data_IF_198508460904
#
_entry.id   IF_198508460904
#
_cell.length_a   1.000
_cell.length_b   1.000
_cell.length_c   1.000
_cell.angle_alpha   90.00
_cell.angle_beta   90.00
_cell.angle_gamma   90.00
#
_symmetry.space_group_name_H-M   'P 1'
#
loop_
_entity.id
_entity.type
_entity.pdbx_description
1 polymer ?
#
# COMPACT_ATOMS: atom_id res chain seq x y z
N UNK A 1 -12.68 54.88 47.31
CA UNK A 1 -11.77 54.31 46.44
C UNK A 1 -12.13 52.92 45.88
N UNK A 2 -12.23 53.18 44.34
CA UNK A 2 -12.78 52.42 43.17
C UNK A 2 -11.32 51.79 42.85
N UNK A 3 -11.38 49.91 43.37
CA UNK A 3 -10.65 48.93 42.38
C UNK A 3 -11.60 48.15 41.57
N UNK A 4 -11.14 48.83 40.13
CA UNK A 4 -11.93 47.86 38.98
C UNK A 4 -10.66 47.43 38.35
N UNK A 5 -10.63 45.81 38.32
CA UNK A 5 -9.45 45.22 37.38
C UNK A 5 -10.17 43.86 36.87
N UNK A 6 -10.14 44.35 35.52
CA UNK A 6 -11.13 42.77 34.80
C UNK A 6 -9.82 41.59 34.52
N UNK A 7 -10.44 40.55 34.34
CA UNK A 7 -9.41 39.70 33.96
C UNK A 7 -10.16 38.51 33.04
N UNK A 8 -9.41 38.87 31.88
CA UNK A 8 -10.04 38.37 30.22
C UNK A 8 -9.97 37.07 30.13
N UNK A 9 -10.86 36.79 28.86
CA UNK A 9 -11.61 35.30 28.50
C UNK A 9 -10.09 34.50 27.94
N UNK A 10 -10.23 33.76 28.78
CA UNK A 10 -9.31 32.16 27.90
C UNK A 10 -10.13 31.38 26.02
N UNK A 11 -9.39 32.14 25.44
CA UNK A 11 -10.16 31.46 24.44
C UNK A 11 -8.88 30.65 24.11
N UNK A 12 -9.43 29.25 24.18
CA UNK A 12 -8.73 28.24 24.28
C UNK A 12 -8.92 27.93 22.84
N UNK A 13 -8.06 28.01 21.92
CA UNK A 13 -7.98 27.74 20.24
C UNK A 13 -7.50 25.97 20.08
N UNK A 14 -8.64 24.99 20.17
CA UNK A 14 -8.52 24.30 19.59
C UNK A 14 -7.80 23.89 17.85
N UNK A 15 -6.85 24.03 18.19
CA UNK A 15 -6.24 23.35 16.87
C UNK A 15 -6.72 22.02 16.01
N UNK A 16 -7.67 21.49 15.30
CA UNK A 16 -7.49 20.43 14.61
C UNK A 16 -6.79 20.33 13.83
N UNK A 17 -5.55 19.43 14.22
CA UNK A 17 -4.49 19.04 12.85
C UNK A 17 -5.26 18.19 11.91
N UNK A 18 -5.59 18.83 10.91
CA UNK A 18 -6.15 17.79 9.96
C UNK A 18 -4.94 17.16 9.16
N UNK A 19 -5.35 15.95 9.82
CA UNK A 19 -4.57 14.91 9.28
C UNK A 19 -4.20 14.92 7.55
N UNK A 20 -3.92 15.20 6.69
CA UNK A 20 -3.53 15.15 5.16
C UNK A 20 -2.94 13.68 5.21
N UNK A 21 -3.21 12.78 5.93
CA UNK A 21 -2.63 11.50 5.85
C UNK A 21 -2.64 10.72 4.40
N UNK A 22 -2.22 9.56 3.25
CA UNK A 22 -2.22 9.12 2.10
C UNK A 22 -3.60 7.74 2.09
N UNK A 23 -3.98 8.01 1.55
CA UNK A 23 -4.95 6.85 1.59
C UNK A 23 -4.57 5.68 2.95
N UNK A 24 -5.70 5.24 3.65
CA UNK A 24 -4.97 4.41 4.76
C UNK A 24 -5.60 2.93 4.19
N UNK A 25 -4.25 2.01 4.03
CA UNK A 25 -4.12 0.82 3.51
C UNK A 25 -6.05 -0.13 4.38
N UNK A 26 -6.71 -0.93 3.35
CA UNK A 26 -7.67 -1.38 4.46
C UNK A 26 -6.94 -2.19 5.71
N UNK A 27 -7.48 -1.86 6.50
CA UNK A 27 -6.50 -2.94 8.18
C UNK A 27 -6.65 -4.53 7.72
N UNK A 28 -7.79 -4.95 7.01
CA UNK A 28 -8.52 -6.00 6.67
C UNK A 28 -7.12 -6.49 5.34
N UNK A 29 -6.28 -7.52 5.33
CA UNK A 29 -5.62 -8.27 4.11
C UNK A 29 -6.57 -9.18 4.65
N UNK A 30 -6.37 -10.29 2.88
CA UNK A 30 -5.77 -9.43 1.47
C UNK A 30 -7.40 -8.70 1.68
N UNK A 31 -7.08 -7.49 0.55
CA UNK A 31 -8.57 -6.21 -0.04
C UNK A 31 -8.14 -6.70 -1.56
N UNK A 32 -9.04 -6.57 -2.32
CA UNK A 32 -9.24 -5.79 -3.52
C UNK A 32 -11.10 -5.45 -3.86
N UNK A 33 -10.96 -4.91 -4.44
CA UNK A 33 -11.95 -3.65 -5.40
C UNK A 33 -12.43 -4.93 -6.07
N UNK A 34 -14.38 -4.84 -6.35
CA UNK A 34 -14.57 -6.20 -7.15
C UNK A 34 -14.05 -5.92 -8.48
N UNK A 35 -14.08 -7.11 -9.17
CA UNK A 35 -13.34 -7.10 -10.32
C UNK A 35 -11.58 -6.60 -10.75
N UNK A 36 -11.27 -6.59 -9.24
CA UNK A 36 -9.39 -6.50 -9.36
C UNK A 36 -9.07 -7.89 -9.05
N UNK A 37 -7.95 -8.03 -9.84
CA UNK A 37 -7.15 -9.78 -9.76
C UNK A 37 -6.34 -9.10 -9.31
N UNK A 38 -5.27 -9.02 -8.09
CA UNK A 38 -4.02 -8.83 -7.40
C UNK A 38 -3.18 -9.81 -7.31
N UNK A 39 -1.93 -10.53 -7.91
CA UNK A 39 -1.21 -11.90 -7.54
C UNK A 39 0.16 -11.57 -7.32
N UNK A 40 0.28 -12.13 -6.09
CA UNK A 40 2.21 -12.53 -5.59
C UNK A 40 2.45 -13.81 -5.87
N UNK A 41 3.19 -14.50 -6.45
CA UNK A 41 3.54 -15.92 -7.21
C UNK A 41 4.92 -16.40 -6.79
N UNK A 42 5.51 -17.46 -5.99
CA UNK A 42 6.95 -17.13 -6.38
C UNK A 42 7.28 -17.74 -7.76
N UNK A 43 8.55 -17.01 -8.38
CA UNK A 43 8.94 -17.42 -9.58
C UNK A 43 9.45 -19.17 -9.82
N UNK A 44 10.17 -19.43 -8.72
CA UNK A 44 11.11 -20.60 -8.41
C UNK A 44 11.43 -20.80 -7.63
N UNK A 45 12.12 -21.84 -7.07
CA UNK A 45 12.80 -22.53 -5.31
C UNK A 45 13.59 -21.52 -4.91
N UNK A 46 14.68 -20.43 -5.57
CA UNK A 46 15.49 -20.08 -5.08
C UNK A 46 15.54 -19.23 -4.24
N UNK A 47 15.39 -19.81 -3.10
CA UNK A 47 15.45 -18.52 -2.11
C UNK A 47 16.93 -18.74 -1.30
N UNK A 48 17.07 -17.40 -0.61
CA UNK A 48 18.37 -17.43 0.14
C UNK A 48 18.22 -18.11 1.18
N UNK A 49 19.71 -17.96 2.10
CA UNK A 49 19.58 -18.91 3.58
C UNK A 49 17.84 -18.03 4.09
N UNK A 50 17.73 -16.67 4.21
CA UNK A 50 16.93 -15.50 5.03
C UNK A 50 15.76 -15.88 4.54
N UNK A 51 15.30 -16.47 3.73
CA UNK A 51 14.30 -16.63 3.15
C UNK A 51 13.55 -16.05 1.83
N UNK A 52 14.63 -15.03 0.99
CA UNK A 52 14.11 -14.40 0.40
C UNK A 52 14.01 -14.88 -1.07
N UNK A 53 13.34 -14.48 -1.54
CA UNK A 53 12.91 -15.26 -3.37
C UNK A 53 12.73 -14.19 -4.20
N UNK A 54 12.38 -14.72 -5.18
CA UNK A 54 11.89 -13.66 -6.60
C UNK A 54 10.80 -14.08 -6.82
N UNK A 55 9.77 -13.22 -6.39
CA UNK A 55 7.97 -13.15 -6.95
C UNK A 55 7.79 -12.27 -8.26
N UNK A 56 6.49 -13.08 -8.55
CA UNK A 56 5.74 -12.51 -9.88
C UNK A 56 4.51 -11.12 -9.33
N UNK A 57 4.88 -10.75 -9.42
CA UNK A 57 3.47 -9.84 -8.83
C UNK A 57 2.34 -9.18 -10.44
N UNK A 58 1.43 -9.97 -10.33
CA UNK A 58 0.37 -9.76 -11.72
C UNK A 58 -0.72 -9.22 -11.01
N UNK A 59 -1.35 -8.29 -11.89
CA UNK A 59 -2.45 -7.32 -11.66
C UNK A 59 -3.79 -7.14 -12.69
N UNK A 60 -4.53 -7.24 -13.07
CA UNK A 60 -5.73 -6.79 -13.76
C UNK A 60 -6.69 -5.95 -13.54
N UNK A 61 -7.28 -5.29 -13.54
CA UNK A 61 -7.58 -3.95 -13.27
C UNK A 61 -8.79 -3.42 -13.91
N UNK A 62 -10.41 -3.73 -13.76
CA UNK A 62 -11.57 -3.12 -14.91
C UNK A 62 -11.23 -1.98 -15.43
N UNK A 63 -11.13 -1.25 -17.03
CA UNK A 63 -10.99 -0.31 -17.16
C UNK A 63 -11.70 0.89 -16.95
N UNK A 64 -12.83 0.72 -16.32
CA UNK A 64 -13.32 1.96 -15.64
C UNK A 64 -12.65 2.41 -14.64
N UNK A 65 -12.33 1.59 -14.02
CA UNK A 65 -11.15 2.02 -12.65
C UNK A 65 -9.47 2.88 -12.88
N UNK A 66 -9.86 2.56 -13.87
CA UNK A 66 -8.23 3.29 -14.82
C UNK A 66 -7.61 2.42 -15.16
N UNK A 67 -5.86 2.88 -15.68
CA UNK A 67 -4.99 2.28 -16.20
C UNK A 67 -3.55 2.51 -16.08
N UNK A 68 -3.78 3.57 -15.01
CA UNK A 68 -2.19 3.98 -14.30
C UNK A 68 -1.43 3.42 -13.04
N UNK A 69 -1.23 2.29 -13.37
CA UNK A 69 -0.93 1.35 -11.95
C UNK A 69 -0.11 2.00 -11.49
N UNK A 70 0.28 1.62 -9.93
CA UNK A 70 1.27 2.08 -9.09
C UNK A 70 1.23 0.29 -8.33
N UNK A 71 2.18 -0.19 -8.20
CA UNK A 71 2.61 -1.30 -6.75
C UNK A 71 3.53 -0.78 -6.15
N UNK A 72 2.51 -0.52 -4.78
CA UNK A 72 3.83 -0.26 -3.59
C UNK A 72 4.05 -1.56 -2.57
N UNK A 73 5.40 -0.83 -1.64
CA UNK A 73 5.91 -2.17 -0.80
C UNK A 73 5.99 -1.89 0.38
N UNK A 74 5.30 -2.08 1.18
CA UNK A 74 5.54 -1.78 2.81
C UNK A 74 4.02 -1.39 2.92
N UNK A 75 3.83 -1.57 4.83
CA UNK A 75 2.56 -1.30 5.25
C UNK A 75 2.57 0.35 5.73
N UNK A 76 3.73 0.41 6.32
CA UNK A 76 3.30 2.17 6.58
C UNK A 76 4.20 3.32 5.88
N UNK A 77 5.71 2.66 5.56
CA UNK A 77 6.79 3.65 4.52
C UNK A 77 6.30 2.57 3.28
N UNK A 78 5.67 3.18 2.51
CA UNK A 78 5.43 2.62 1.32
C UNK A 78 6.42 3.26 0.34
N UNK A 79 6.80 1.99 -0.46
CA UNK A 79 7.71 2.40 -1.34
C UNK A 79 7.51 2.17 -3.07
N UNK A 80 7.89 2.45 -3.82
CA UNK A 80 7.17 2.29 -5.32
C UNK A 80 7.68 1.14 -5.71
N UNK A 81 7.19 0.18 -5.95
CA UNK A 81 7.90 -1.13 -6.79
C UNK A 81 8.24 -0.81 -8.38
N UNK A 82 7.26 -0.69 -8.81
CA UNK A 82 6.87 -0.70 -10.01
C UNK A 82 5.42 0.01 -10.81
N UNK A 83 5.76 0.97 -11.58
CA UNK A 83 4.80 1.43 -12.44
C UNK A 83 4.36 1.31 -13.62
N UNK A 84 2.59 0.98 -14.11
CA UNK A 84 2.78 0.96 -15.36
C UNK A 84 1.71 1.89 -16.25
N UNK A 85 1.13 2.14 -17.37
CA UNK A 85 0.28 3.05 -18.02
C UNK A 85 -0.75 1.79 -18.57
N UNK A 86 -0.96 0.23 -17.89
CA UNK A 86 -1.75 -0.60 -18.36
C UNK A 86 -2.58 -1.35 -17.20
N UNK A 87 -3.95 -1.60 -17.54
CA UNK A 87 -4.79 -1.89 -16.42
C UNK A 87 -4.34 -3.34 -16.26
N UNK A 88 -3.61 -4.14 -17.18
CA UNK A 88 -3.13 -5.54 -17.08
C UNK A 88 -1.76 -5.84 -17.31
N UNK A 89 -0.92 -6.53 -16.46
CA UNK A 89 0.28 -6.27 -16.40
C UNK A 89 1.34 -7.65 -15.41
N UNK A 90 2.11 -7.53 -15.52
CA UNK A 90 2.78 -8.11 -14.32
C UNK A 90 4.39 -7.99 -14.30
N UNK A 91 4.77 -8.14 -13.04
CA UNK A 91 6.54 -7.57 -12.82
C UNK A 91 7.04 -7.93 -12.06
N UNK A 92 8.63 -9.17 -12.23
CA UNK A 92 9.28 -9.31 -11.15
C UNK A 92 9.84 -8.86 -10.30
N UNK A 93 10.04 -9.10 -8.81
CA UNK A 93 10.49 -9.01 -7.67
C UNK A 93 11.83 -8.80 -8.26
N UNK A 94 12.81 -8.33 -7.03
CA UNK A 94 14.53 -8.83 -7.36
C UNK A 94 14.14 -10.06 -6.18
N UNK A 95 15.50 -10.52 -5.65
CA UNK A 95 15.52 -11.91 -5.11
C UNK A 95 15.75 -10.86 -3.71
N UNK A 96 14.38 -10.73 -2.92
CA UNK A 96 14.20 -9.58 -1.45
C UNK A 96 12.65 -9.65 -1.09
N UNK A 97 11.32 -10.36 -2.07
CA UNK A 97 10.44 -10.81 -1.52
C UNK A 97 10.48 -11.94 -0.67
N UNK A 98 10.03 -11.80 0.58
CA UNK A 98 9.31 -12.53 1.94
C UNK A 98 8.45 -12.48 2.16
N UNK A 99 7.83 -13.70 3.19
CA UNK A 99 6.47 -13.77 3.48
C UNK A 99 5.95 -12.45 4.31
N UNK A 100 4.91 -12.95 4.00
CA UNK A 100 4.67 -11.54 4.83
C UNK A 100 4.40 -10.32 4.54
N UNK A 101 5.33 -9.65 3.40
CA UNK A 101 5.33 -8.62 2.95
C UNK A 101 4.41 -7.74 1.97
N UNK A 102 3.76 -6.54 2.85
CA UNK A 102 2.99 -5.84 1.61
C UNK A 102 3.16 -5.53 0.49
N UNK A 103 2.25 -5.66 -0.01
CA UNK A 103 2.28 -5.36 -1.55
C UNK A 103 0.60 -4.66 -1.66
N UNK A 104 0.55 -3.55 -2.16
CA UNK A 104 -0.54 -2.51 -2.54
C UNK A 104 -0.68 -1.95 -4.15
N UNK A 105 -1.44 -2.14 -4.51
CA UNK A 105 -1.88 -1.79 -6.15
C UNK A 105 -2.60 -0.34 -5.72
N UNK A 106 -2.03 0.33 -6.18
CA UNK A 106 -3.11 1.44 -6.61
C UNK A 106 -3.06 2.48 -7.85
N UNK A 107 -4.44 2.88 -8.42
CA UNK A 107 -4.82 3.59 -9.66
C UNK A 107 -3.82 5.04 -9.25
N UNK A 108 -2.70 5.68 -9.66
CA UNK A 108 -1.47 6.56 -9.86
C UNK A 108 -2.41 8.29 -9.99
N UNK A 109 -3.39 8.19 -10.51
CA UNK A 109 -4.22 9.26 -11.18
C UNK A 109 -4.52 10.05 -9.66
N UNK A 110 -5.61 8.98 -9.36
CA UNK A 110 -6.80 9.26 -8.26
C UNK A 110 -6.56 8.39 -6.87
N UNK A 111 -4.86 8.57 -6.86
CA UNK A 111 -4.65 7.61 -5.59
C UNK A 111 -5.50 6.72 -4.71
N UNK A 112 -6.38 6.04 -5.25
CA UNK A 112 -7.21 4.63 -4.83
C UNK A 112 -6.47 3.81 -4.72
N UNK A 113 -6.68 3.28 -3.52
CA UNK A 113 -6.37 1.51 -3.10
C UNK A 113 -7.04 0.81 -3.89
N UNK A 114 -6.49 -0.43 -4.88
CA UNK A 114 -7.51 -1.11 -5.73
C UNK A 114 -7.19 -2.43 -5.10
N UNK A 115 -5.93 -2.65 -4.54
CA UNK A 115 -5.94 -4.39 -3.78
C UNK A 115 -4.61 -4.03 -2.79
N UNK A 116 -4.66 -4.76 -2.24
CA UNK A 116 -3.52 -5.10 -0.74
C UNK A 116 -3.73 -6.42 -0.41
N UNK A 117 -2.28 -6.85 -0.86
CA UNK A 117 -2.21 -8.50 -0.61
C UNK A 117 -0.87 -8.62 0.10
N UNK A 118 -1.05 -9.97 0.99
CA UNK A 118 0.69 -10.02 1.91
C UNK A 118 1.12 -11.05 0.97
N UNK A 119 2.69 -11.16 0.59
CA UNK A 119 3.49 -12.38 -0.52
C UNK A 119 3.53 -13.34 0.71
N UNK A 120 2.79 -14.58 0.25
CA UNK A 120 3.23 -15.92 0.68
C UNK A 120 4.41 -15.99 1.00
N UNK A 121 4.81 -17.67 1.16
CA UNK A 121 6.05 -18.38 1.99
C UNK A 121 6.54 -18.05 -0.13
N UNK A 122 7.64 -18.51 -0.06
CA UNK A 122 8.59 -18.74 -1.04
C UNK A 122 8.23 -20.18 -1.27
N UNK A 123 8.96 -20.68 -2.69
CA UNK A 123 8.42 -22.32 -2.74
C UNK A 123 10.41 -22.67 -2.31
N UNK A 124 10.51 -22.57 -0.98
CA UNK A 124 11.50 -23.08 -0.56
C UNK A 124 11.29 -24.36 -0.40
N UNK A 125 11.90 -25.49 -0.76
CA UNK A 125 11.92 -26.79 -0.53
C UNK A 125 12.25 -26.77 0.86
N UNK A 126 11.39 -27.64 1.45
CA UNK A 126 11.91 -27.88 2.85
C UNK A 126 13.19 -29.58 2.83
#
# INVERSE_FOLDING_TARGET
>A
MSTSVRLAALLSATIVLSACGAPEVPERMPFAEPGVEFEITPVDRNCTPDGAYVARVSWEVPQSMGSKIEVQVGADERKVFTRSNEAVGSEETGQWTSAGMVFVLTERDSGMVLAAKQAGPGNCGG
#
